data_IF_467875940372
#
_entry.id   IF_467875940372
#
_cell.length_a   1.000
_cell.length_b   1.000
_cell.length_c   1.000
_cell.angle_alpha   90.00
_cell.angle_beta   90.00
_cell.angle_gamma   90.00
#
_symmetry.space_group_name_H-M   'P 1'
#
loop_
_entity.id
_entity.type
_entity.pdbx_description
1 polymer ?
#
# COMPACT_ATOMS: atom_id res chain seq x y z
N UNK A 1 12.18 5.26 -13.26
CA UNK A 1 12.13 6.90 -12.37
C UNK A 1 11.29 5.97 -11.01
N UNK A 2 10.27 5.49 -11.04
CA UNK A 2 9.15 4.98 -10.21
C UNK A 2 9.83 4.36 -8.78
N UNK A 3 10.82 3.94 -9.31
CA UNK A 3 11.93 2.54 -8.12
C UNK A 3 12.55 4.23 -7.48
N UNK A 4 13.14 5.08 -7.86
CA UNK A 4 13.49 6.46 -7.63
C UNK A 4 13.24 6.91 -6.86
N UNK A 5 11.93 7.46 -6.61
CA UNK A 5 10.72 8.30 -6.26
C UNK A 5 10.53 7.01 -5.06
N UNK A 6 10.52 5.74 -4.74
CA UNK A 6 9.96 5.13 -3.51
C UNK A 6 11.31 4.62 -2.88
N UNK A 7 12.13 5.02 -3.20
CA UNK A 7 13.93 5.10 -2.57
C UNK A 7 13.76 6.59 -1.76
N UNK A 8 13.34 7.50 -2.53
CA UNK A 8 14.16 8.72 -2.32
C UNK A 8 12.65 9.21 -1.03
N UNK A 9 11.34 8.73 -0.90
CA UNK A 9 10.23 8.64 0.20
C UNK A 9 11.17 7.69 1.22
N UNK A 10 11.82 6.54 1.37
CA UNK A 10 12.47 5.64 2.09
C UNK A 10 13.45 6.19 2.49
N UNK A 11 14.10 7.62 2.44
CA UNK A 11 15.10 8.22 2.86
C UNK A 11 16.38 7.99 1.93
N UNK A 12 16.89 7.70 0.96
CA UNK A 12 17.54 7.50 0.49
C UNK A 12 18.21 8.85 -0.55
N UNK A 13 19.21 9.34 -1.17
CA UNK A 13 19.20 10.46 -1.93
C UNK A 13 18.87 10.57 -3.26
N UNK A 14 18.25 11.75 -3.70
CA UNK A 14 17.84 11.50 -4.95
C UNK A 14 18.30 11.34 -6.29
N UNK A 15 19.73 10.35 -6.47
CA UNK A 15 20.26 10.44 -7.41
C UNK A 15 21.00 8.83 -6.87
N UNK A 16 19.97 7.55 -6.56
CA UNK A 16 20.96 6.52 -6.58
C UNK A 16 21.30 6.00 -8.16
N UNK A 17 22.75 5.37 -8.21
CA UNK A 17 22.98 4.89 -9.22
C UNK A 17 22.52 3.98 -10.15
N UNK A 18 22.17 4.16 -11.43
CA UNK A 18 21.19 3.53 -12.22
C UNK A 18 21.31 1.80 -11.87
N UNK A 19 22.60 1.11 -11.81
CA UNK A 19 23.25 0.10 -11.06
C UNK A 19 22.12 -0.58 -9.87
N UNK A 20 22.12 0.60 -9.06
CA UNK A 20 21.70 -0.03 -7.60
C UNK A 20 19.59 0.34 -8.17
N UNK A 21 18.94 0.93 -8.85
CA UNK A 21 17.41 1.11 -9.53
C UNK A 21 17.60 -0.17 -10.44
N UNK A 22 18.22 -0.69 -11.29
CA UNK A 22 18.18 -1.46 -11.57
C UNK A 22 18.43 -2.74 -10.63
N UNK A 23 18.96 -3.89 -9.78
CA UNK A 23 19.28 -4.35 -9.10
C UNK A 23 17.84 -4.48 -8.23
N UNK A 24 17.47 -3.64 -7.68
CA UNK A 24 16.09 -3.28 -6.81
C UNK A 24 14.58 -3.87 -8.03
N UNK A 25 14.79 -3.36 -9.38
CA UNK A 25 14.22 -3.46 -10.08
C UNK A 25 13.83 -5.23 -10.20
N UNK A 26 14.61 -5.92 -10.31
CA UNK A 26 15.15 -7.21 -11.16
C UNK A 26 14.49 -8.01 -9.68
N UNK A 27 15.09 -7.84 -7.86
CA UNK A 27 14.76 -8.05 -7.22
C UNK A 27 12.77 -7.96 -6.90
N UNK A 28 12.49 -6.99 -7.42
CA UNK A 28 10.93 -6.45 -6.85
C UNK A 28 10.21 -7.47 -8.38
N UNK A 29 11.06 -7.90 -9.40
CA UNK A 29 10.29 -8.17 -10.24
C UNK A 29 10.48 -9.69 -10.08
N UNK A 30 11.43 -10.12 -10.01
CA UNK A 30 11.02 -11.92 -9.56
C UNK A 30 10.47 -12.20 -8.21
N UNK A 31 10.34 -11.40 -7.28
CA UNK A 31 9.48 -11.35 -6.02
C UNK A 31 7.63 -11.52 -6.29
N UNK A 32 7.51 -10.54 -7.54
CA UNK A 32 6.01 -10.21 -7.95
C UNK A 32 5.92 -11.71 -8.58
N UNK A 33 6.84 -12.18 -9.14
CA UNK A 33 6.82 -13.18 -10.36
C UNK A 33 5.97 -14.29 -9.03
N UNK A 34 6.88 -14.64 -8.23
CA UNK A 34 6.76 -15.81 -7.24
C UNK A 34 5.59 -15.68 -6.17
N UNK A 35 5.00 -14.35 -6.01
CA UNK A 35 3.76 -13.56 -5.56
C UNK A 35 2.63 -14.30 -6.51
N UNK A 36 2.58 -14.44 -7.89
CA UNK A 36 1.93 -14.16 -8.91
C UNK A 36 1.69 -16.08 -9.01
N UNK A 37 2.42 -16.44 -8.99
CA UNK A 37 2.46 -17.82 -9.18
C UNK A 37 2.01 -18.75 -8.04
N UNK A 38 2.96 -18.40 -6.61
CA UNK A 38 1.95 -18.87 -5.45
C UNK A 38 0.38 -18.76 -5.35
N UNK A 39 0.07 -17.24 -6.02
CA UNK A 39 -1.51 -17.15 -5.72
C UNK A 39 -2.24 -17.81 -6.95
N UNK A 40 -1.66 -18.11 -8.21
CA UNK A 40 -2.35 -18.71 -8.99
C UNK A 40 -2.41 -20.64 -8.25
N UNK A 41 -1.37 -20.86 -7.82
CA UNK A 41 -1.59 -22.28 -7.00
C UNK A 41 -2.65 -22.15 -5.98
N UNK A 42 -2.71 -20.80 -5.25
CA UNK A 42 -3.65 -21.36 -4.42
C UNK A 42 -5.56 -21.05 -4.74
N UNK A 43 -5.52 -20.18 -5.86
CA UNK A 43 -6.57 -20.17 -6.53
C UNK A 43 -6.84 -21.67 -7.19
N UNK A 44 -6.28 -22.00 -7.87
CA UNK A 44 -6.27 -23.42 -8.54
C UNK A 44 -6.83 -24.53 -7.47
N UNK A 45 -6.10 -24.82 -5.80
CA UNK A 45 -6.35 -25.06 -5.00
C UNK A 45 -7.97 -25.27 -4.60
N UNK A 46 -8.25 -23.78 -4.76
CA UNK A 46 -10.06 -23.46 -4.57
C UNK A 46 -10.77 -23.93 -5.31
N UNK A 47 -10.19 -23.94 -6.79
CA UNK A 47 -10.67 -24.84 -7.70
C UNK A 47 -11.50 -23.65 -8.55
N UNK A 48 -10.58 -22.42 -8.94
CA UNK A 48 -10.86 -21.48 -9.49
C UNK A 48 -9.38 -20.92 -10.65
N UNK A 49 -9.41 -20.83 -11.76
CA UNK A 49 -8.47 -19.98 -12.20
C UNK A 49 -8.05 -19.06 -12.30
N UNK A 50 -8.91 -17.72 -11.59
CA UNK A 50 -8.59 -16.41 -11.82
C UNK A 50 -8.50 -16.43 -10.12
N UNK A 51 -7.46 -15.73 -10.21
CA UNK A 51 -6.68 -14.95 -8.97
C UNK A 51 -7.67 -14.07 -8.69
N UNK A 52 -8.35 -14.16 -7.49
CA UNK A 52 -8.77 -13.37 -6.21
C UNK A 52 -7.43 -12.41 -5.65
N UNK A 53 -8.30 -11.20 -4.68
CA UNK A 53 -7.56 -11.15 -3.85
C UNK A 53 -6.77 -11.58 -2.53
N UNK A 54 -8.12 -12.55 -1.74
CA UNK A 54 -7.36 -13.19 -0.62
C UNK A 54 -6.36 -14.28 -1.01
N UNK A 55 -6.10 -14.72 -2.53
CA UNK A 55 -5.28 -15.79 -2.39
C UNK A 55 -4.07 -15.21 -2.69
N UNK A 56 -3.58 -13.77 -2.83
CA UNK A 56 -2.31 -12.63 -2.90
C UNK A 56 -2.38 -12.46 -1.18
N UNK A 57 -2.69 -12.07 -0.57
CA UNK A 57 -3.08 -11.79 0.97
C UNK A 57 -2.88 -12.78 1.44
N UNK A 58 -3.17 -13.99 1.05
CA UNK A 58 -2.81 -15.58 2.18
C UNK A 58 -1.52 -15.93 2.13
N UNK A 59 -0.71 -15.39 1.02
CA UNK A 59 0.78 -15.15 0.78
C UNK A 59 1.67 -14.56 2.15
N UNK A 60 1.40 -13.31 2.77
CA UNK A 60 1.21 -12.62 3.77
C UNK A 60 0.77 -12.54 4.50
N UNK A 61 -0.46 -13.57 4.74
CA UNK A 61 -0.87 -13.64 6.36
C UNK A 61 -0.30 -13.60 7.64
N UNK A 62 0.91 -13.59 7.38
CA UNK A 62 1.52 -13.70 9.01
C UNK A 62 2.08 -12.61 9.08
N UNK A 63 2.22 -11.67 8.51
CA UNK A 63 2.24 -10.50 8.69
C UNK A 63 1.06 -9.65 8.95
N UNK A 64 0.46 -9.32 10.49
CA UNK A 64 -0.41 -9.04 10.40
C UNK A 64 -0.15 -7.80 10.33
N UNK A 65 0.73 -6.78 10.63
CA UNK A 65 0.61 -5.42 10.56
C UNK A 65 0.95 -5.17 8.84
N UNK A 66 1.46 -6.00 7.97
CA UNK A 66 1.23 -5.00 6.35
C UNK A 66 0.11 -5.81 6.03
N UNK A 67 -1.00 -6.43 6.36
CA UNK A 67 -2.01 -7.09 6.65
C UNK A 67 -2.91 -5.92 5.87
N UNK A 68 -3.36 -5.61 7.77
CA UNK A 68 -3.98 -4.32 8.10
C UNK A 68 -3.98 -2.98 7.31
N UNK A 69 -2.40 -2.91 6.79
CA UNK A 69 -2.24 -1.82 6.32
C UNK A 69 -2.71 -1.60 5.10
N UNK A 70 -2.52 -2.71 4.32
CA UNK A 70 -3.15 -3.50 3.13
C UNK A 70 -5.01 -3.30 3.10
N UNK A 71 -5.46 -4.03 4.28
CA UNK A 71 -7.22 -3.19 4.28
C UNK A 71 -7.08 -1.77 4.68
N UNK A 72 -6.97 -0.77 5.34
CA UNK A 72 -6.18 0.32 5.12
C UNK A 72 -6.39 1.24 3.44
N UNK A 73 -5.48 1.02 3.11
CA UNK A 73 -5.11 1.27 1.58
C UNK A 73 -6.50 0.65 0.60
N UNK A 74 -6.98 -0.36 0.71
CA UNK A 74 -8.49 -0.63 0.01
C UNK A 74 -9.34 0.23 0.13
N UNK A 75 -9.34 -0.10 1.39
CA UNK A 75 -10.64 0.44 2.10
C UNK A 75 -10.99 2.04 1.34
N UNK A 76 -9.73 2.89 1.25
CA UNK A 76 -9.37 4.71 0.86
C UNK A 76 -9.50 4.75 -0.85
N UNK A 77 -8.86 3.18 -1.47
CA UNK A 77 -9.62 3.06 -3.10
C UNK A 77 -10.60 3.33 -3.29
N UNK A 78 -11.78 2.34 -2.37
CA UNK A 78 -12.72 1.96 -2.49
C UNK A 78 -14.08 3.30 -1.89
N UNK A 79 -13.64 3.88 -1.23
CA UNK A 79 -13.98 4.95 -0.81
C UNK A 79 -13.56 6.26 -1.83
N UNK A 80 -12.59 6.14 -2.62
CA UNK A 80 -12.49 7.10 -3.49
C UNK A 80 -13.04 6.64 -4.87
N UNK A 81 -13.15 5.25 -5.04
CA UNK A 81 -13.91 5.59 -6.34
C UNK A 81 -15.69 5.19 -6.30
N UNK A 82 -16.14 4.98 -4.88
CA UNK A 82 -17.58 5.52 -4.79
C UNK A 82 -17.92 7.02 -5.10
N UNK A 83 -17.00 8.03 -4.52
CA UNK A 83 -17.02 9.24 -4.33
C UNK A 83 -17.19 9.95 -5.43
N UNK A 84 -16.01 9.15 -6.39
CA UNK A 84 -16.23 9.57 -8.39
C UNK A 84 -17.66 9.14 -8.73
N UNK A 85 -17.92 8.08 -8.43
CA UNK A 85 -19.24 7.16 -8.94
C UNK A 85 -19.63 8.37 -8.84
N UNK A 86 -20.16 8.86 -7.80
CA UNK A 86 -21.62 9.90 -7.20
C UNK A 86 -21.31 12.03 -8.09
N UNK A 87 -19.62 11.89 -8.00
CA UNK A 87 -19.82 13.00 -8.79
C UNK A 87 -20.04 13.07 -10.06
N UNK A 88 -19.97 11.70 -11.27
CA UNK A 88 -19.75 11.94 -12.31
C UNK A 88 -21.20 11.94 -12.91
N UNK A 89 -22.21 12.38 -11.83
CA UNK A 89 -23.40 12.73 -12.48
C UNK A 89 -23.49 14.57 -12.86
N UNK A 90 -22.19 15.30 -12.48
CA UNK A 90 -22.34 16.58 -12.80
C UNK A 90 -20.82 16.96 -13.13
N UNK A 91 -20.50 17.21 -14.24
CA UNK A 91 -19.37 18.13 -14.61
C UNK A 91 -17.74 17.18 -14.82
N UNK A 92 -17.28 17.07 -15.83
CA UNK A 92 -15.89 16.57 -16.23
C UNK A 92 -14.47 17.84 -15.43
N UNK A 93 -13.70 17.00 -15.08
CA UNK A 93 -12.03 18.00 -15.16
C UNK A 93 -12.07 18.82 -13.55
N UNK A 94 -11.68 18.08 -13.28
CA UNK A 94 -10.62 18.28 -11.58
C UNK A 94 -9.65 17.87 -10.83
N UNK A 95 -8.53 17.93 -11.20
CA UNK A 95 -7.60 17.26 -10.77
C UNK A 95 -6.62 17.69 -8.91
N UNK A 96 -7.25 16.88 -7.92
CA UNK A 96 -6.49 17.89 -6.99
C UNK A 96 -6.81 17.05 -5.73
N UNK A 97 -6.81 15.50 -5.19
CA UNK A 97 -7.21 14.94 -4.57
C UNK A 97 -6.51 13.15 -3.87
N UNK A 98 -5.01 13.48 -4.66
CA UNK A 98 -4.16 12.43 -4.66
C UNK A 98 -3.55 12.58 -2.70
N UNK A 99 -3.79 12.25 -1.97
CA UNK A 99 -3.61 12.38 -0.69
C UNK A 99 -4.05 11.34 -0.02
N UNK A 100 -3.04 10.17 -0.59
CA UNK A 100 -2.52 8.93 0.23
C UNK A 100 -1.76 8.53 -0.58
N UNK A 101 -0.40 8.24 -0.46
CA UNK A 101 0.02 7.78 -1.09
C UNK A 101 0.20 5.85 -0.14
N UNK A 102 0.75 5.09 -0.92
CA UNK A 102 0.35 3.94 0.06
C UNK A 102 1.65 3.33 1.39
N UNK A 103 2.15 4.33 1.71
CA UNK A 103 2.43 4.70 2.76
C UNK A 103 1.56 5.74 3.62
N UNK A 104 0.06 5.15 4.18
CA UNK A 104 -0.55 4.26 4.98
C UNK A 104 -1.37 5.65 5.55
N UNK A 105 -2.21 5.68 6.48
CA UNK A 105 -3.47 6.76 7.19
C UNK A 105 -2.21 7.65 8.11
N UNK A 106 -2.82 8.93 7.48
CA UNK A 106 -2.67 10.23 8.86
C UNK A 106 -1.75 11.37 8.19
N UNK A 107 -1.80 11.64 7.27
CA UNK A 107 -1.98 12.83 6.55
C UNK A 107 -3.29 13.99 6.97
N UNK A 108 -2.64 14.40 8.33
CA UNK A 108 -3.71 15.37 8.83
C UNK A 108 -3.33 16.36 8.65
N UNK A 109 -3.78 17.19 6.89
CA UNK A 109 -2.99 18.39 6.66
C UNK A 109 -4.58 19.35 6.25
N UNK A 110 -5.89 18.85 6.89
CA UNK A 110 -6.83 19.93 6.60
C UNK A 110 -7.28 21.18 7.23
N UNK A 111 -7.03 22.33 6.99
CA UNK A 111 -7.60 23.54 7.63
C UNK A 111 -9.06 23.61 8.31
N UNK A 112 -9.19 23.64 9.37
CA UNK A 112 -10.64 23.58 9.83
C UNK A 112 -11.49 24.75 10.03
N UNK A 113 -11.61 24.32 8.45
CA UNK A 113 -12.63 26.05 7.69
C UNK A 113 -13.27 25.11 7.16
N UNK A 114 -14.91 24.00 7.25
CA UNK A 114 -15.94 24.55 6.02
C UNK A 114 -15.92 23.43 5.48
N UNK A 115 -15.65 22.10 5.99
CA UNK A 115 -16.55 20.77 5.31
C UNK A 115 -17.16 20.35 6.18
N UNK A 116 -18.31 20.53 6.10
CA UNK A 116 -19.89 20.11 6.97
C UNK A 116 -19.25 18.70 7.50
N UNK A 117 -19.62 18.55 9.03
CA UNK A 117 -20.01 17.51 10.22
C UNK A 117 -21.03 16.49 9.77
N UNK A 118 -21.28 16.47 8.37
CA UNK A 118 -22.25 15.13 7.59
C UNK A 118 -21.98 14.40 7.37
N UNK A 119 -20.38 14.50 6.69
CA UNK A 119 -19.46 13.33 6.52
C UNK A 119 -18.94 12.42 7.31
N UNK A 120 -19.19 12.41 8.58
CA UNK A 120 -19.50 11.77 9.59
C UNK A 120 -20.02 10.93 10.35
N UNK A 121 -21.16 11.13 9.58
CA UNK A 121 -22.53 10.26 9.97
C UNK A 121 -22.87 9.77 9.09
N UNK A 122 -22.65 9.10 7.82
CA UNK A 122 -22.60 8.02 7.00
C UNK A 122 -21.73 7.04 7.26
N UNK A 123 -22.39 6.08 8.82
CA UNK A 123 -21.73 4.90 8.47
C UNK A 123 -21.41 4.14 7.31
N UNK A 124 -21.35 4.39 6.11
CA UNK A 124 -21.02 4.03 4.70
C UNK A 124 -20.06 2.50 5.67
N UNK A 125 -20.38 1.43 5.77
CA UNK A 125 -19.83 0.54 5.89
C UNK A 125 -18.12 0.07 5.33
N UNK A 126 -17.16 0.87 6.41
CA UNK A 126 -15.74 -0.03 5.67
C UNK A 126 -15.98 -0.85 5.15
N UNK A 127 -15.30 -1.12 3.56
CA UNK A 127 -15.55 -2.22 3.18
C UNK A 127 -14.52 -3.20 3.97
N UNK A 128 -14.45 -3.59 4.93
CA UNK A 128 -13.61 -4.78 5.37
C UNK A 128 -13.47 -5.82 4.80
N UNK A 129 -12.30 -5.73 4.00
CA UNK A 129 -12.01 -6.88 3.37
C UNK A 129 -12.06 -8.49 4.24
N UNK A 130 -13.11 -9.49 3.93
CA UNK A 130 -13.05 -10.32 4.92
C UNK A 130 -12.28 -11.25 4.53
N UNK A 131 -11.45 -11.79 5.33
CA UNK A 131 -10.55 -12.96 5.21
C UNK A 131 -10.88 -14.42 5.56
N UNK A 132 -11.10 -15.35 4.62
CA UNK A 132 -12.11 -16.29 4.56
C UNK A 132 -11.17 -17.13 5.82
N UNK A 133 -10.20 -16.76 6.41
CA UNK A 133 -9.17 -17.54 7.42
C UNK A 133 -9.82 -17.05 9.07
N UNK A 134 -10.04 -15.51 9.01
CA UNK A 134 -10.67 -15.13 10.30
C UNK A 134 -11.13 -15.97 11.24
N UNK A 135 -11.34 -15.81 12.66
CA UNK A 135 -11.77 -16.88 13.37
C UNK A 135 -13.60 -16.50 12.93
N UNK A 136 -14.06 -15.12 12.76
CA UNK A 136 -15.08 -14.93 12.41
C UNK A 136 -15.69 -15.84 11.41
N UNK A 137 -15.15 -15.93 10.41
CA UNK A 137 -15.42 -16.89 9.21
C UNK A 137 -15.22 -18.05 9.23
N UNK A 138 -15.16 -18.79 10.64
CA UNK A 138 -14.73 -20.32 11.10
C UNK A 138 -16.30 -21.14 11.40
N UNK A 139 -16.95 -20.51 11.89
CA UNK A 139 -18.63 -20.42 11.96
C UNK A 139 -19.49 -20.45 10.60
N UNK A 140 -20.24 -21.25 10.14
CA UNK A 140 -21.20 -20.85 8.93
C UNK A 140 -22.43 -19.51 9.29
N UNK A 141 -22.73 -19.56 10.57
CA UNK A 141 -23.49 -18.33 10.72
C UNK A 141 -23.07 -17.27 11.55
N UNK A 142 -22.60 -16.06 10.91
CA UNK A 142 -22.30 -15.08 11.71
C UNK A 142 -23.42 -14.44 12.75
N UNK A 143 -22.73 -13.73 13.79
CA UNK A 143 -23.90 -13.27 14.31
C UNK A 143 -23.64 -11.53 14.21
N UNK A 144 -25.13 -10.51 14.17
CA UNK A 144 -24.88 -9.58 13.89
C UNK A 144 -23.97 -8.77 14.38
N UNK A 145 -23.06 -7.98 14.01
CA UNK A 145 -22.09 -7.20 14.23
C UNK A 145 -22.74 -5.97 15.44
N UNK A 146 -22.81 -6.00 16.86
CA UNK A 146 -23.08 -5.16 18.03
C UNK A 146 -22.01 -3.95 17.80
N UNK A 147 -20.90 -4.10 17.10
CA UNK A 147 -19.91 -2.91 17.48
C UNK A 147 -19.25 -3.19 18.75
N UNK A 148 -18.60 -4.11 19.15
CA UNK A 148 -17.97 -4.06 20.57
C UNK A 148 -16.70 -3.41 20.42
N UNK A 149 -16.94 -2.74 21.34
CA UNK A 149 -15.71 -0.87 20.70
C UNK A 149 -14.98 -1.81 21.71
N UNK A 150 -14.34 -2.89 22.25
CA UNK A 150 -13.02 -3.47 22.63
C UNK A 150 -11.90 -3.60 21.54
N UNK A 151 -11.12 -2.14 21.06
CA UNK A 151 -10.20 -2.72 19.87
C UNK A 151 -9.11 -3.41 20.78
N UNK A 152 -9.11 -4.57 19.78
CA UNK A 152 -8.37 -6.00 19.66
C UNK A 152 -6.86 -5.28 19.85
N UNK A 153 -6.25 -6.71 20.66
CA UNK A 153 -4.91 -5.56 20.34
C UNK A 153 -4.02 -5.66 19.35
N UNK A 154 -4.84 -6.29 18.16
CA UNK A 154 -3.96 -5.98 16.99
C UNK A 154 -4.18 -5.06 16.26
N UNK A 155 -5.44 -4.42 16.64
CA UNK A 155 -5.69 -2.78 16.58
C UNK A 155 -4.81 -1.76 17.36
N UNK A 156 -4.44 -1.79 18.45
CA UNK A 156 -3.73 -1.09 19.21
C UNK A 156 -1.92 -1.37 18.50
N UNK A 157 -1.39 -2.48 18.34
CA UNK A 157 0.05 -2.39 17.19
C UNK A 157 0.06 -1.59 16.01
N UNK A 158 -1.65 -1.80 15.53
CA UNK A 158 -1.87 -1.16 14.13
C UNK A 158 -1.45 0.45 14.22
N UNK A 159 -2.45 0.75 15.14
CA UNK A 159 -2.01 2.22 15.83
C UNK A 159 -0.52 2.68 16.11
N UNK A 160 0.07 2.21 16.92
CA UNK A 160 1.13 2.17 17.44
C UNK A 160 2.46 2.21 16.15
N UNK A 161 2.18 1.23 15.18
CA UNK A 161 2.98 1.45 13.75
C UNK A 161 2.66 2.32 12.71
N UNK A 162 1.50 3.01 12.46
CA UNK A 162 1.18 3.85 12.25
C UNK A 162 1.90 5.42 12.84
N UNK A 163 1.60 5.83 14.40
CA UNK A 163 1.76 6.60 14.76
C UNK A 163 3.65 6.94 14.47
N UNK A 164 4.22 5.51 14.59
CA UNK A 164 6.10 5.64 14.34
C UNK A 164 6.15 5.94 12.94
N UNK A 165 5.45 5.64 11.97
CA UNK A 165 5.55 6.17 10.25
C UNK A 165 5.40 7.55 10.73
N UNK A 166 4.37 8.16 11.07
CA UNK A 166 3.58 9.42 10.95
C UNK A 166 4.80 10.40 11.61
N UNK A 167 5.32 10.20 12.73
CA UNK A 167 6.46 10.71 13.33
C UNK A 167 7.92 10.74 12.28
N UNK A 168 8.08 9.53 11.98
CA UNK A 168 9.16 9.79 11.10
C UNK A 168 8.69 10.66 9.89
N UNK A 169 7.81 10.65 8.82
CA UNK A 169 7.39 11.70 8.32
C UNK A 169 7.56 12.76 8.59
N UNK A 170 7.00 13.32 9.60
CA UNK A 170 7.29 15.10 10.13
C UNK A 170 8.40 14.88 10.69
N UNK A 171 9.50 13.89 11.17
CA UNK A 171 11.14 14.38 11.50
C UNK A 171 11.64 14.63 9.98
N UNK A 172 11.50 14.27 9.04
CA UNK A 172 11.77 14.29 8.04
C UNK A 172 11.46 15.47 7.39
N UNK A 173 10.11 15.69 7.34
CA UNK A 173 9.41 16.78 6.60
C UNK A 173 9.88 18.64 7.09
N UNK A 174 10.12 18.34 8.56
CA UNK A 174 9.58 19.29 9.73
C UNK A 174 10.93 20.66 8.75
N UNK A 175 12.21 19.91 8.12
CA UNK A 175 13.25 20.98 7.74
C UNK A 175 13.38 21.71 6.23
N UNK A 176 12.45 21.04 5.20
CA UNK A 176 11.95 21.17 4.14
C UNK A 176 11.64 22.65 3.85
N UNK A 177 12.03 22.75 2.60
CA UNK A 177 11.32 24.29 1.88
C UNK A 177 10.18 23.52 1.06
N UNK A 178 9.67 24.98 1.06
CA UNK A 178 8.17 24.40 0.25
C UNK A 178 8.49 23.46 -0.89
N UNK A 179 9.26 23.63 -1.93
CA UNK A 179 9.56 23.35 -2.93
C UNK A 179 10.34 21.51 -2.53
N UNK A 180 11.20 21.57 -1.87
CA UNK A 180 10.91 20.05 -1.54
C UNK A 180 10.02 19.20 -0.85
N UNK A 181 8.89 19.94 -0.16
CA UNK A 181 8.08 19.20 0.41
C UNK A 181 7.05 18.48 -1.23
N UNK A 182 6.93 19.56 -1.67
CA UNK A 182 6.13 19.82 -2.88
C UNK A 182 6.80 17.82 -3.52
N UNK A 183 8.34 18.20 -3.84
CA UNK A 183 8.80 16.99 -4.80
C UNK A 183 8.72 15.78 -3.73
N UNK A 184 8.63 16.03 -2.42
CA UNK A 184 8.31 14.75 -1.14
C UNK A 184 6.77 14.35 -1.53
N UNK A 185 5.80 14.84 -1.57
CA UNK A 185 4.50 14.50 -1.49
C UNK A 185 4.41 13.79 -2.76
N UNK A 186 4.81 14.00 -4.35
CA UNK A 186 4.96 13.95 -5.32
C UNK A 186 5.69 12.43 -5.31
N UNK A 187 6.83 12.18 -4.83
CA UNK A 187 7.46 11.01 -4.88
C UNK A 187 6.80 10.00 -4.09
N UNK A 188 5.87 10.26 -3.33
CA UNK A 188 5.31 9.22 -1.99
C UNK A 188 3.96 9.10 -3.12
N UNK A 189 3.19 9.63 -3.68
CA UNK A 189 2.30 9.09 -4.92
C UNK A 189 2.74 8.06 -5.70
N UNK A 190 4.18 7.84 -5.73
CA UNK A 190 4.79 7.37 -7.07
C UNK A 190 4.39 5.54 -6.57
N UNK A 191 3.49 5.22 -7.85
CA UNK A 191 3.39 3.73 -7.76
C UNK A 191 3.56 3.06 -8.86
N UNK A 192 4.15 1.64 -8.65
CA UNK A 192 4.40 1.29 -10.21
C UNK A 192 2.90 0.23 -11.00
N UNK A 193 1.13 0.61 -10.43
CA UNK A 193 0.25 0.20 -10.75
C UNK A 193 -0.66 1.46 -11.39
N UNK A 194 -0.58 2.31 -10.15
CA UNK A 194 -1.61 3.97 -10.96
C UNK A 194 -1.40 4.16 -12.20
N UNK A 195 -2.21 4.05 -12.59
CA UNK A 195 -2.78 4.79 -14.41
C UNK A 195 -1.93 3.56 -15.24
N UNK A 196 -1.13 2.71 -14.50
CA UNK A 196 0.08 1.99 -15.24
C UNK A 196 -0.27 0.63 -15.11
N UNK A 197 -1.77 0.00 -14.90
CA UNK A 197 -1.52 -1.46 -14.72
C UNK A 197 -1.45 -2.49 -16.30
N UNK A 198 -1.68 -2.17 -17.44
CA UNK A 198 -1.15 -2.89 -18.52
C UNK A 198 -0.19 -2.76 -18.16
N UNK A 199 0.87 -1.60 -18.25
CA UNK A 199 2.20 -1.81 -18.18
C UNK A 199 3.15 -2.84 -16.91
N UNK A 200 2.22 -2.91 -16.13
CA UNK A 200 2.58 -3.32 -15.01
C UNK A 200 2.79 -5.39 -15.36
N UNK A 201 1.22 -5.39 -15.93
CA UNK A 201 1.20 -6.65 -15.65
C UNK A 201 2.18 -7.36 -17.11
N UNK A 202 2.68 -6.88 -18.41
CA UNK A 202 3.46 -6.76 -19.78
C UNK A 202 4.69 -7.19 -18.93
N UNK A 203 5.05 -6.04 -18.05
CA UNK A 203 6.52 -5.87 -17.02
C UNK A 203 6.86 -7.12 -16.14
N UNK A 204 5.96 -7.81 -15.35
CA UNK A 204 5.93 -8.95 -14.74
C UNK A 204 5.39 -10.29 -15.41
N UNK A 205 5.12 -10.48 -16.74
CA UNK A 205 5.12 -11.48 -17.51
C UNK A 205 3.56 -11.86 -17.25
N UNK A 206 2.62 -11.63 -16.48
CA UNK A 206 1.47 -11.93 -15.91
C UNK A 206 0.43 -12.72 -16.66
N UNK A 207 0.50 -12.68 -18.03
CA UNK A 207 -0.26 -13.37 -18.95
C UNK A 207 0.16 -14.88 -19.09
N UNK A 208 1.84 -14.99 -18.51
CA UNK A 208 2.28 -16.26 -18.75
C UNK A 208 2.22 -17.07 -17.51
N UNK A 209 2.02 -16.21 -16.53
CA UNK A 209 2.08 -17.01 -15.14
C UNK A 209 0.74 -17.63 -14.85
N UNK A 210 -0.21 -17.00 -15.61
CA UNK A 210 -1.86 -17.44 -14.72
C UNK A 210 -2.57 -17.69 -16.18
N UNK A 211 -3.54 -18.79 -15.45
CA UNK A 211 -4.71 -19.06 -16.52
C UNK A 211 -5.86 -18.41 -16.08
N UNK A 212 -6.12 -17.46 -16.86
CA UNK A 212 -7.19 -16.23 -16.84
C UNK A 212 -7.18 -15.03 -16.48
N UNK A 213 -8.10 -13.90 -16.46
CA UNK A 213 -8.11 -12.53 -15.96
C UNK A 213 -8.40 -12.57 -14.20
N UNK A 214 -7.13 -12.01 -13.82
CA UNK A 214 -7.02 -11.65 -12.15
C UNK A 214 -8.49 -10.49 -12.21
N UNK A 215 -8.86 -10.76 -10.67
CA UNK A 215 -9.62 -9.74 -9.80
C UNK A 215 -9.02 -8.55 -10.37
N UNK A 216 -9.80 -6.81 -10.42
CA UNK A 216 -8.84 -5.80 -10.95
C UNK A 216 -8.67 -5.23 -9.63
N UNK A 217 -8.56 -5.82 -7.79
CA UNK A 217 -8.17 -5.21 -6.97
C UNK A 217 -6.52 -6.08 -6.76
N UNK A 218 -6.24 -7.39 -7.55
CA UNK A 218 -4.82 -8.10 -7.51
C UNK A 218 -3.43 -7.31 -7.99
N UNK A 219 -3.80 -6.11 -9.09
CA UNK A 219 -2.64 -5.40 -9.46
C UNK A 219 -2.80 -4.37 -8.81
N UNK A 220 -3.77 -3.99 -7.51
CA UNK A 220 -3.63 -3.03 -6.69
C UNK A 220 -2.76 -3.07 -5.44
N UNK A 221 -3.02 -4.43 -5.04
CA UNK A 221 -2.49 -5.34 -3.46
C UNK A 221 -0.63 -5.20 -4.53
N UNK A 222 -0.59 -6.08 -5.74
CA UNK A 222 0.72 -6.27 -5.97
C UNK A 222 1.66 -4.91 -5.71
N UNK A 223 0.72 -3.64 -6.34
CA UNK A 223 1.47 -2.53 -6.21
C UNK A 223 1.80 -1.79 -4.81
N UNK A 224 0.85 -2.40 -4.03
CA UNK A 224 0.92 -1.73 -2.45
C UNK A 224 2.54 -2.73 -2.53
N UNK A 225 2.38 -4.04 -2.36
CA UNK A 225 3.28 -4.73 -1.61
C UNK A 225 4.63 -4.65 -2.58
N UNK A 226 4.89 -3.82 -3.94
CA UNK A 226 5.63 -3.83 -4.59
C UNK A 226 6.62 -2.08 -3.78
N UNK A 227 5.59 -1.13 -3.32
CA UNK A 227 5.91 0.14 -2.77
C UNK A 227 6.74 -0.53 -1.59
N UNK A 228 5.96 -1.28 -0.52
CA UNK A 228 6.75 -1.58 -0.04
C UNK A 228 7.96 -2.41 0.57
N UNK A 229 8.16 -3.58 -0.43
CA UNK A 229 9.21 -3.97 -0.66
C UNK A 229 10.32 -3.14 -1.41
N UNK A 230 10.04 -1.87 -2.14
CA UNK A 230 11.20 -1.15 -2.61
C UNK A 230 11.40 -0.54 -1.29
N UNK A 231 10.58 -0.07 0.07
CA UNK A 231 10.83 0.85 0.91
C UNK A 231 11.39 -0.21 2.11
N UNK A 232 11.25 -1.19 2.62
CA UNK A 232 11.89 -2.23 3.09
C UNK A 232 13.17 -2.36 2.52
N UNK A 233 13.67 -2.32 1.48
CA UNK A 233 14.87 -3.00 1.23
C UNK A 233 15.82 -1.73 1.28
N UNK A 234 15.09 -0.66 0.92
CA UNK A 234 15.83 0.73 0.84
C UNK A 234 16.31 0.70 2.38
N UNK A 235 15.04 1.34 2.97
CA UNK A 235 15.50 1.24 4.99
C UNK A 235 16.50 0.34 5.22
N UNK A 236 16.53 -1.26 5.21
CA UNK A 236 17.40 -1.63 5.77
C UNK A 236 18.98 -1.71 5.19
N UNK A 237 18.96 -1.02 3.58
CA UNK A 237 20.22 -0.92 2.82
C UNK A 237 20.61 0.18 3.45
N UNK A 238 19.88 1.14 3.55
CA UNK A 238 20.40 2.51 4.07
C UNK A 238 20.72 2.24 5.85
N UNK A 239 20.44 1.09 6.92
CA UNK A 239 20.56 0.91 8.25
C UNK A 239 22.01 0.42 8.16
N UNK A 240 21.99 -0.48 7.41
CA UNK A 240 23.31 -0.94 7.14
C UNK A 240 24.62 -0.33 6.78
N UNK A 241 23.77 0.64 6.64
CA UNK A 241 25.13 1.76 5.28
C UNK A 241 25.75 2.73 6.74
N UNK A 242 24.62 3.32 7.33
CA UNK A 242 24.64 3.80 8.65
C UNK A 242 25.55 3.16 9.82
N UNK A 243 25.81 1.87 9.78
CA UNK A 243 26.86 1.45 10.44
C UNK A 243 27.78 0.83 10.01
N UNK A 244 27.89 0.38 8.78
CA UNK A 244 29.13 0.49 8.44
C UNK A 244 30.00 1.89 8.63
N UNK A 245 29.36 2.92 8.31
CA UNK A 245 30.10 4.28 8.08
C UNK A 245 30.86 4.60 9.82
N UNK A 246 29.85 4.57 10.85
CA UNK A 246 29.79 4.47 12.49
C UNK A 246 31.57 3.11 12.55
N UNK A 247 31.34 1.85 12.12
CA UNK A 247 32.42 1.12 12.58
C UNK A 247 33.54 1.49 12.24
N UNK A 248 33.36 2.47 10.64
CA UNK A 248 35.02 3.09 10.05
C UNK A 248 35.47 4.03 10.81
N UNK A 249 35.02 4.86 11.57
CA UNK A 249 34.64 6.19 12.45
C UNK A 249 35.29 5.70 13.18
N UNK A 250 35.69 4.37 14.25
CA UNK A 250 35.61 3.55 15.45
C UNK A 250 36.85 3.04 15.37
N UNK A 251 37.60 3.05 14.33
CA UNK A 251 38.54 2.63 13.62
C UNK A 251 39.36 3.23 13.40
#
# INVERSE_FOLDING_TARGET
MEIQQMMFVSGETNDPPESTTTMIEDIVRDQVVELVLQSGKTAYSRGQRSVAPEDVIFLIRHDVGKVNRLRTYLSWKDVRKNAKDQDSADIGAGNDLVEDGPGGPGGAGANPSGIDNKMMASKQKKSQIRLPWELEFMFREQPLDYGDDEADESERETVLATLKRLKTNDDRTKNMTQKEYVHWSECRQASFTFRKGRRFREWCGFSNLIEGRPHDDVIDILGFLTFEMVCSITEEALKRKKKKKKKREQK
#
